data_IF_974747000377
#
_entry.id   IF_974747000377
#
_cell.length_a   1.000
_cell.length_b   1.000
_cell.length_c   1.000
_cell.angle_alpha   90.00
_cell.angle_beta   90.00
_cell.angle_gamma   90.00
#
_symmetry.space_group_name_H-M   'P 1'
#
loop_
_entity.id
_entity.type
_entity.pdbx_description
1 polymer ?
#
# COMPACT_ATOMS: atom_id res chain seq x y z
N UNK A 1 -34.80 3.61 9.68
CA UNK A 1 -34.13 3.59 8.50
C UNK A 1 -32.98 2.20 9.04
N UNK A 2 -33.83 1.01 8.59
CA UNK A 2 -32.85 0.33 9.23
C UNK A 2 -31.27 -0.29 8.75
N UNK A 3 -30.57 0.24 9.86
CA UNK A 3 -29.01 0.15 9.33
C UNK A 3 -28.34 -1.28 9.38
N UNK A 4 -29.08 -2.12 9.27
CA UNK A 4 -28.90 -3.89 9.26
C UNK A 4 -28.24 -4.11 8.05
N UNK A 5 -29.43 -3.75 6.84
CA UNK A 5 -29.09 -3.94 5.15
C UNK A 5 -27.64 -3.49 4.52
N UNK A 6 -27.01 -2.58 5.40
CA UNK A 6 -25.62 -1.94 4.54
C UNK A 6 -24.76 -2.69 4.97
N UNK A 7 -24.44 -3.52 5.90
CA UNK A 7 -23.46 -4.16 6.53
C UNK A 7 -22.82 -5.43 5.74
N UNK A 8 -24.03 -5.84 4.98
CA UNK A 8 -24.12 -6.92 4.42
C UNK A 8 -22.74 -7.47 2.73
N UNK A 9 -22.90 -6.10 2.36
CA UNK A 9 -22.55 -5.39 0.99
C UNK A 9 -20.76 -5.50 1.38
N UNK A 10 -20.43 -4.49 2.62
CA UNK A 10 -18.84 -4.36 2.47
C UNK A 10 -18.02 -5.55 3.12
N UNK A 11 -18.69 -6.56 3.83
CA UNK A 11 -17.70 -7.57 4.29
C UNK A 11 -16.88 -8.33 3.67
N UNK A 12 -17.77 -8.81 2.45
CA UNK A 12 -17.06 -9.74 1.45
C UNK A 12 -15.54 -8.68 1.20
N UNK A 13 -15.38 -7.00 0.74
CA UNK A 13 -14.13 -6.50 0.57
C UNK A 13 -13.32 -6.62 1.48
N UNK A 14 -13.49 -6.54 2.84
CA UNK A 14 -12.56 -6.57 3.83
C UNK A 14 -12.35 -7.79 4.29
N UNK A 15 -12.77 -9.07 3.74
CA UNK A 15 -12.76 -10.61 3.63
C UNK A 15 -11.57 -10.81 2.78
N UNK A 16 -11.57 -10.47 1.24
CA UNK A 16 -11.08 -9.95 0.43
C UNK A 16 -9.61 -9.41 0.67
N UNK A 17 -9.65 -8.29 1.19
CA UNK A 17 -7.88 -7.31 1.62
C UNK A 17 -7.88 -8.11 2.54
N UNK A 18 -8.06 -9.11 3.77
CA UNK A 18 -7.22 -9.49 4.46
C UNK A 18 -6.69 -11.18 3.57
N UNK A 19 -6.90 -11.23 3.21
CA UNK A 19 -6.70 -12.28 2.48
C UNK A 19 -5.43 -12.24 1.77
N UNK A 20 -5.79 -11.19 0.53
CA UNK A 20 -4.61 -10.90 -0.49
C UNK A 20 -3.67 -10.23 0.70
N UNK A 21 -3.95 -9.00 1.16
CA UNK A 21 -2.87 -8.56 2.62
C UNK A 21 -2.25 -9.83 2.94
N UNK A 22 -2.49 -11.36 3.34
CA UNK A 22 -2.34 -12.35 4.17
C UNK A 22 -0.83 -12.73 3.06
N UNK A 23 -1.63 -13.26 1.80
CA UNK A 23 -0.98 -13.88 0.98
C UNK A 23 0.27 -13.20 0.26
N UNK A 24 0.20 -11.70 0.33
CA UNK A 24 1.21 -11.00 -0.10
C UNK A 24 2.54 -10.93 1.03
N UNK A 25 1.60 -10.49 1.75
CA UNK A 25 2.69 -10.80 3.37
C UNK A 25 3.89 -12.13 3.03
N UNK A 26 3.37 -13.11 3.18
CA UNK A 26 3.97 -14.28 3.52
C UNK A 26 5.10 -14.61 1.80
N UNK A 27 3.97 -14.43 0.92
CA UNK A 27 4.77 -14.63 -0.53
C UNK A 27 5.85 -13.76 -0.80
N UNK A 28 5.98 -12.59 -0.47
CA UNK A 28 6.96 -11.63 -0.56
C UNK A 28 7.79 -11.51 0.61
N UNK A 29 7.38 -12.06 1.73
CA UNK A 29 8.10 -12.21 3.16
C UNK A 29 8.84 -13.81 2.73
N UNK A 30 8.73 -14.48 1.76
CA UNK A 30 10.27 -15.56 1.34
C UNK A 30 10.77 -14.60 0.32
N UNK A 31 10.10 -14.13 -0.12
CA UNK A 31 11.25 -13.82 -1.33
C UNK A 31 12.15 -13.13 -0.95
N UNK A 32 11.70 -12.28 -0.14
CA UNK A 32 12.57 -10.67 0.57
C UNK A 32 13.97 -11.99 1.34
N UNK A 33 13.46 -12.74 2.78
CA UNK A 33 13.86 -13.67 3.59
C UNK A 33 15.11 -14.38 2.36
N UNK A 34 14.68 -14.88 1.63
CA UNK A 34 15.65 -15.92 0.12
C UNK A 34 16.98 -15.12 -0.39
N UNK A 35 16.76 -13.64 -0.38
CA UNK A 35 17.31 -12.82 -1.24
C UNK A 35 18.08 -12.18 0.13
N UNK A 36 18.09 -12.19 1.00
CA UNK A 36 18.33 -11.18 2.07
C UNK A 36 19.99 -12.42 2.77
N UNK A 37 19.51 -13.72 2.73
CA UNK A 37 20.01 -14.66 3.42
C UNK A 37 21.28 -15.25 2.23
N UNK A 38 20.62 -15.21 1.31
CA UNK A 38 21.71 -15.99 0.14
C UNK A 38 22.38 -14.64 -1.08
N UNK A 39 23.77 -14.48 -0.53
CA UNK A 39 24.70 -13.24 -1.05
C UNK A 39 24.28 -13.43 -3.04
N UNK A 40 24.53 -15.02 -3.11
CA UNK A 40 24.58 -15.53 -4.73
C UNK A 40 23.18 -14.77 -5.36
N UNK A 41 22.15 -14.55 -4.60
CA UNK A 41 20.85 -13.84 -5.49
C UNK A 41 21.15 -12.27 -5.35
N UNK A 42 21.68 -11.38 -4.60
CA UNK A 42 21.72 -10.36 -4.71
C UNK A 42 23.15 -9.91 -5.66
N UNK A 43 23.92 -10.96 -6.41
CA UNK A 43 24.86 -10.58 -7.29
C UNK A 43 24.43 -10.15 -8.73
N UNK A 44 23.34 -10.26 -9.23
CA UNK A 44 22.75 -9.75 -10.17
C UNK A 44 21.32 -8.53 -10.20
N UNK A 45 21.96 -7.66 -11.08
CA UNK A 45 20.90 -6.35 -11.06
C UNK A 45 19.38 -6.68 -11.05
N UNK A 46 18.71 -7.38 -11.99
CA UNK A 46 17.61 -7.86 -11.98
C UNK A 46 17.31 -8.48 -10.46
N UNK A 47 17.67 -9.70 -10.09
CA UNK A 47 17.77 -9.87 -8.72
C UNK A 47 17.26 -9.09 -7.51
N UNK A 48 17.91 -8.02 -7.71
CA UNK A 48 17.63 -6.91 -6.70
C UNK A 48 16.48 -5.92 -7.09
N UNK A 49 15.83 -5.92 -8.06
CA UNK A 49 14.75 -5.17 -8.28
C UNK A 49 13.92 -6.12 -8.11
N UNK A 50 13.80 -7.13 -8.26
CA UNK A 50 12.82 -8.75 -8.03
C UNK A 50 12.90 -8.62 -6.71
N UNK A 51 13.25 -8.40 -5.19
CA UNK A 51 13.73 -8.03 -4.16
C UNK A 51 13.15 -6.73 -3.98
N UNK A 52 13.31 -5.52 -4.46
CA UNK A 52 12.73 -4.60 -4.16
C UNK A 52 11.18 -4.07 -4.23
N UNK A 53 10.99 -5.13 -5.56
CA UNK A 53 9.66 -5.02 -6.37
C UNK A 53 8.87 -6.21 -4.89
N UNK A 54 9.51 -7.04 -4.60
CA UNK A 54 8.49 -7.95 -3.06
C UNK A 54 8.47 -7.05 -2.12
N UNK A 55 9.59 -6.43 -1.81
CA UNK A 55 9.38 -5.27 -0.19
C UNK A 55 8.06 -4.13 -0.75
N UNK A 56 8.23 -3.46 -2.17
CA UNK A 56 6.81 -3.42 -2.03
C UNK A 56 5.36 -3.54 -1.85
N UNK A 57 5.40 -4.93 -2.30
CA UNK A 57 4.14 -5.71 -2.35
C UNK A 57 3.94 -6.35 -1.48
N UNK A 58 5.21 -6.63 -0.16
CA UNK A 58 5.05 -6.77 1.29
C UNK A 58 4.72 -5.78 2.20
N UNK A 59 5.17 -4.27 2.06
CA UNK A 59 4.64 -3.00 2.40
C UNK A 59 3.32 -2.74 1.94
N UNK A 60 2.48 -2.69 0.86
CA UNK A 60 1.70 -3.20 0.33
C UNK A 60 0.08 -3.82 1.37
N UNK A 61 0.93 -4.90 1.15
CA UNK A 61 0.32 -6.36 2.25
C UNK A 61 -0.14 -5.77 3.66
N UNK A 62 1.09 -5.29 4.39
CA UNK A 62 0.81 -4.67 5.60
C UNK A 62 0.14 -3.43 5.21
N UNK A 63 -0.02 -2.66 4.64
CA UNK A 63 -0.62 -1.10 4.55
C UNK A 63 -2.82 -1.92 3.97
N UNK A 64 -2.70 -2.97 3.19
CA UNK A 64 -4.35 -3.35 2.86
C UNK A 64 -4.44 -4.32 5.14
N UNK A 65 -3.99 -5.12 5.27
CA UNK A 65 -4.33 -5.38 6.38
C UNK A 65 -4.62 -4.72 7.25
N UNK A 66 -3.72 -3.73 8.04
CA UNK A 66 -3.97 -2.49 8.84
C UNK A 66 -5.12 -1.84 8.07
N UNK A 67 -5.65 -1.56 7.27
CA UNK A 67 -6.61 -1.34 7.00
C UNK A 67 -7.86 -1.79 6.96
N UNK A 68 -7.91 -2.69 6.53
CA UNK A 68 -8.61 -3.95 7.35
C UNK A 68 -9.25 -4.27 8.33
N UNK A 69 -8.40 -4.15 9.61
CA UNK A 69 -8.38 -3.93 10.60
C UNK A 69 -9.17 -3.06 11.68
N UNK A 70 -8.64 -1.74 11.28
CA UNK A 70 -9.00 -0.25 11.44
C UNK A 70 -10.58 -0.44 10.70
N UNK A 71 -10.99 -0.70 9.74
CA UNK A 71 -12.81 -0.98 9.10
C UNK A 71 -13.44 -1.94 10.01
N UNK A 72 -12.77 -3.05 10.52
CA UNK A 72 -13.47 -4.22 12.04
C UNK A 72 -13.75 -3.40 12.84
N UNK A 73 -12.52 -2.56 13.56
CA UNK A 73 -12.72 -2.01 14.89
C UNK A 73 -13.28 -0.84 14.99
N UNK A 74 -13.26 -0.15 13.92
CA UNK A 74 -14.47 0.72 14.05
C UNK A 74 -15.76 -0.05 13.55
N UNK A 75 -15.94 -1.01 13.03
CA UNK A 75 -17.11 -1.14 12.62
C UNK A 75 -17.88 -1.81 13.97
N UNK A 76 -17.03 -2.51 15.06
CA UNK A 76 -17.72 -2.76 16.12
C UNK A 76 -18.22 -1.88 17.43
N UNK A 77 -17.20 -1.12 17.10
CA UNK A 77 -17.33 0.48 17.80
C UNK A 77 -18.69 1.27 17.66
N UNK A 78 -19.12 1.14 16.58
CA UNK A 78 -20.33 1.63 16.09
C UNK A 78 -21.60 0.92 16.40
N UNK A 79 -21.51 -0.71 16.52
CA UNK A 79 -22.19 -1.38 16.61
C UNK A 79 -22.94 -1.41 18.22
N UNK A 80 -21.57 -1.23 19.24
CA UNK A 80 -21.64 -1.14 20.45
C UNK A 80 -22.22 -0.15 20.92
N UNK A 81 -22.05 1.42 20.41
CA UNK A 81 -22.72 2.67 20.62
C UNK A 81 -24.10 3.14 20.08
N UNK A 82 -24.58 1.66 19.24
CA UNK A 82 -26.62 2.29 19.02
C UNK A 82 -26.68 1.12 19.55
N UNK A 83 -26.59 0.63 20.47
CA UNK A 83 -27.44 -0.01 21.71
C UNK A 83 -28.23 0.35 22.48
N UNK A 84 -27.07 1.06 22.93
CA UNK A 84 -27.40 2.71 24.08
C UNK A 84 -28.04 3.78 23.27
N UNK A 85 -29.14 3.98 23.30
CA UNK A 85 -29.76 5.09 23.03
C UNK A 85 -29.29 6.67 22.80
N UNK A 86 -27.86 6.82 23.47
CA UNK A 86 -27.48 7.98 23.24
C UNK A 86 -26.62 8.68 22.02
N UNK A 87 -27.12 9.78 21.37
CA UNK A 87 -27.08 10.19 19.75
C UNK A 87 -25.56 10.79 19.72
N UNK A 88 -24.88 10.77 20.15
CA UNK A 88 -23.76 11.25 20.10
C UNK A 88 -22.53 10.66 19.15
N UNK A 89 -22.19 11.67 17.71
CA UNK A 89 -21.91 11.10 16.62
C UNK A 89 -20.16 10.78 17.10
N UNK A 90 -19.99 9.72 17.13
CA UNK A 90 -18.21 9.36 17.37
C UNK A 90 -17.37 9.75 16.68
N UNK A 91 -16.67 10.91 17.48
CA UNK A 91 -15.31 11.40 16.89
C UNK A 91 -14.37 10.51 16.35
N UNK A 92 -14.66 10.47 14.52
CA UNK A 92 -13.42 9.71 14.11
C UNK A 92 -12.26 10.87 14.05
N UNK A 93 -11.13 9.77 14.21
CA UNK A 93 -9.81 10.57 14.26
C UNK A 93 -9.40 10.78 12.74
N UNK A 94 -9.43 11.67 11.88
CA UNK A 94 -8.85 11.32 10.58
C UNK A 94 -7.70 11.27 10.58
N UNK A 95 -6.54 11.38 11.14
CA UNK A 95 -5.19 11.11 11.44
C UNK A 95 -4.71 9.90 11.40
N UNK A 96 -5.73 9.37 12.44
CA UNK A 96 -5.52 7.69 12.18
C UNK A 96 -5.54 7.17 10.90
N UNK A 97 -6.87 7.31 10.45
CA UNK A 97 -6.74 6.64 9.00
C UNK A 97 -5.68 7.14 8.16
N UNK A 98 -5.00 7.97 7.77
CA UNK A 98 -4.74 8.10 6.69
C UNK A 98 -3.00 7.56 7.04
N UNK A 99 -2.57 7.81 8.59
CA UNK A 99 -1.53 6.78 9.27
C UNK A 99 -1.61 5.46 8.69
N UNK A 100 -2.85 4.92 9.18
CA UNK A 100 -3.34 3.40 8.64
C UNK A 100 -3.19 3.30 6.87
N UNK A 101 -3.35 4.45 6.47
CA UNK A 101 -3.63 4.10 4.65
C UNK A 101 -1.66 4.47 4.17
N UNK A 102 -1.26 5.18 4.93
CA UNK A 102 0.06 5.65 4.27
C UNK A 102 1.11 4.26 4.00
N UNK A 103 0.67 3.29 4.52
CA UNK A 103 1.89 1.78 4.26
C UNK A 103 1.43 1.18 2.53
N UNK A 104 -0.01 1.72 2.22
CA UNK A 104 -0.71 1.00 1.47
C UNK A 104 -0.46 1.78 0.14
N UNK A 105 -0.26 3.02 0.33
CA UNK A 105 -0.04 3.95 -0.58
C UNK A 105 1.70 4.21 -1.22
N UNK A 106 2.54 4.09 -0.67
CA UNK A 106 4.09 4.04 -0.34
C UNK A 106 4.21 2.74 -0.78
N UNK A 107 3.84 1.60 -0.46
CA UNK A 107 4.00 -0.03 -1.31
C UNK A 107 3.51 0.59 -2.95
N UNK A 108 2.39 0.53 -3.41
CA UNK A 108 1.68 1.09 -4.69
C UNK A 108 2.39 1.93 -5.69
N UNK A 109 3.07 2.74 -5.41
CA UNK A 109 3.79 3.74 -5.55
C UNK A 109 5.38 3.31 -6.06
N UNK A 110 5.72 3.09 -4.85
CA UNK A 110 7.22 2.30 -4.74
C UNK A 110 7.22 1.36 -5.89
N UNK A 111 5.93 0.11 -6.24
CA UNK A 111 5.96 -1.06 -6.74
C UNK A 111 5.93 -0.47 -8.11
N UNK A 112 5.09 0.30 -8.18
CA UNK A 112 4.96 1.01 -9.86
C UNK A 112 6.39 1.23 -10.45
N UNK A 113 7.29 2.03 -9.35
CA UNK A 113 8.20 2.65 -10.24
C UNK A 113 8.79 1.72 -10.44
N UNK A 114 9.38 0.39 -9.42
CA UNK A 114 10.11 -0.75 -9.48
C UNK A 114 10.05 -1.67 -10.51
N UNK A 115 8.37 -1.60 -11.31
CA UNK A 115 8.09 -2.37 -12.57
C UNK A 115 8.35 -1.37 -13.53
N UNK A 116 8.61 -0.50 -13.45
CA UNK A 116 8.35 0.12 -14.74
C UNK A 116 9.88 0.28 -14.97
N UNK A 117 10.95 0.40 -13.87
CA UNK A 117 12.25 0.16 -13.78
C UNK A 117 12.60 -1.24 -14.85
N UNK A 118 12.03 -2.49 -13.80
CA UNK A 118 12.36 -3.33 -14.65
C UNK A 118 12.09 -3.78 -16.28
N UNK A 119 10.68 -3.09 -16.52
CA UNK A 119 9.93 -2.83 -18.07
C UNK A 119 11.53 -2.47 -18.74
N UNK A 120 11.71 -1.23 -18.32
CA UNK A 120 13.03 -0.41 -19.43
C UNK A 120 14.27 -1.41 -19.33
N UNK A 121 14.59 -1.85 -18.25
CA UNK A 121 15.96 -2.83 -18.05
C UNK A 121 15.63 -4.13 -18.91
N UNK A 122 14.45 -4.43 -19.16
CA UNK A 122 14.38 -5.47 -20.07
C UNK A 122 14.46 -5.06 -21.38
N UNK A 123 13.50 -3.79 -21.98
CA UNK A 123 13.97 -3.41 -22.98
C UNK A 123 15.00 -3.28 -23.54
N UNK A 124 15.72 -2.42 -22.63
CA UNK A 124 17.60 -2.14 -22.84
C UNK A 124 18.33 -3.51 -23.30
N UNK A 125 17.80 -4.44 -22.89
CA UNK A 125 18.67 -5.72 -22.91
C UNK A 125 18.35 -6.46 -24.20
N UNK A 126 17.42 -5.60 -24.52
CA UNK A 126 16.73 -6.69 -25.98
C UNK A 126 17.19 -5.72 -26.85
N UNK A 127 16.98 -4.55 -26.99
CA UNK A 127 17.39 -3.49 -27.98
C UNK A 127 18.77 -2.44 -27.80
N UNK A 128 19.74 -3.19 -27.30
CA UNK A 128 21.30 -3.02 -26.94
C UNK A 128 21.83 -4.00 -26.43
N UNK A 129 22.09 -4.98 -26.77
CA UNK A 129 22.96 -6.10 -25.86
C UNK A 129 24.45 -5.80 -26.17
N UNK A 130 25.19 -5.46 -26.97
CA UNK A 130 26.03 -4.58 -26.64
C UNK A 130 26.80 -3.64 -25.74
N UNK A 131 26.38 -2.80 -25.77
CA UNK A 131 26.42 -1.65 -24.86
C UNK A 131 25.68 -1.64 -23.45
N UNK A 132 24.81 -2.32 -23.22
CA UNK A 132 24.01 -2.63 -21.84
C UNK A 132 25.05 -3.90 -20.96
N UNK A 133 26.23 -4.31 -21.14
CA UNK A 133 26.77 -4.67 -20.51
C UNK A 133 27.90 -4.19 -20.31
N UNK A 134 28.21 -3.16 -20.46
CA UNK A 134 29.90 -2.61 -19.73
C UNK A 134 29.92 -1.65 -18.24
N UNK A 135 28.74 -1.25 -17.97
CA UNK A 135 29.17 -0.95 -16.76
C UNK A 135 28.27 -0.12 -16.01
N UNK A 136 26.84 -0.41 -16.77
CA UNK A 136 25.82 1.04 -15.93
C UNK A 136 24.65 0.05 -15.00
N UNK A 137 24.78 -0.98 -14.38
CA UNK A 137 23.98 -1.56 -13.93
C UNK A 137 23.74 -1.09 -12.49
N UNK A 138 24.87 -1.06 -12.21
CA UNK A 138 24.79 -0.61 -10.30
C UNK A 138 24.59 0.64 -10.15
N UNK A 139 25.32 1.63 -10.99
CA UNK A 139 24.97 3.21 -11.05
C UNK A 139 22.65 3.35 -11.44
N UNK A 140 22.85 2.28 -12.36
CA UNK A 140 21.10 2.65 -12.47
C UNK A 140 20.19 1.57 -11.40
N UNK A 141 20.97 1.27 -10.40
CA UNK A 141 20.23 0.46 -9.40
C UNK A 141 20.18 1.94 -8.41
N UNK A 142 21.14 2.40 -8.18
CA UNK A 142 21.21 3.15 -7.15
C UNK A 142 20.57 4.78 -7.13
N UNK A 143 20.06 4.27 -8.76
CA UNK A 143 19.64 5.80 -9.13
C UNK A 143 17.78 5.05 -8.78
N UNK A 144 17.54 4.30 -10.04
CA UNK A 144 16.05 3.50 -9.30
C UNK A 144 15.75 3.91 -7.85
N UNK A 145 16.18 3.10 -7.00
CA UNK A 145 16.17 3.11 -5.49
C UNK A 145 15.71 4.56 -5.31
N UNK A 146 17.32 5.65 -4.86
CA UNK A 146 16.85 7.08 -4.74
C UNK A 146 15.46 7.55 -4.96
N UNK A 147 14.97 7.41 -6.52
CA UNK A 147 14.16 7.99 -7.30
C UNK A 147 12.78 7.09 -6.84
N UNK A 148 12.80 5.94 -6.52
CA UNK A 148 11.48 5.59 -6.33
C UNK A 148 11.28 5.53 -4.32
N UNK A 149 12.44 5.96 -3.69
CA UNK A 149 12.00 6.23 -2.46
C UNK A 149 12.02 8.04 -2.13
N UNK A 150 12.65 8.47 -3.48
CA UNK A 150 12.07 9.88 -2.97
C UNK A 150 10.88 10.41 -3.67
N UNK A 151 9.89 9.78 -4.68
CA UNK A 151 8.87 9.94 -5.17
C UNK A 151 8.29 9.51 -4.30
N UNK A 152 7.91 7.74 -3.94
CA UNK A 152 7.26 7.64 -2.59
C UNK A 152 7.49 8.51 -1.23
N UNK A 153 8.18 9.28 -0.45
CA UNK A 153 8.31 9.73 0.42
C UNK A 153 7.57 11.07 0.48
N UNK A 154 7.54 11.56 -1.01
CA UNK A 154 7.24 13.04 -1.32
C UNK A 154 5.16 12.80 -1.05
N UNK A 155 5.17 11.69 -2.04
CA UNK A 155 3.50 11.40 -2.40
C UNK A 155 3.01 10.74 -0.61
N UNK A 156 4.42 10.55 0.61
CA UNK A 156 3.69 10.29 1.71
C UNK A 156 3.38 11.56 2.57
N UNK A 157 4.40 12.42 2.45
CA UNK A 157 4.61 13.90 2.76
C UNK A 157 3.39 14.53 2.57
N UNK A 158 2.71 14.11 0.96
CA UNK A 158 1.88 15.42 0.41
C UNK A 158 0.19 14.42 1.31
N UNK A 159 0.30 13.54 1.25
CA UNK A 159 -0.69 12.76 1.96
C UNK A 159 -1.04 13.47 3.24
N UNK A 160 0.15 13.08 4.20
CA UNK A 160 0.24 13.97 5.67
C UNK A 160 0.07 15.38 5.60
N UNK A 161 0.94 16.21 4.59
CA UNK A 161 0.31 17.75 4.40
C UNK A 161 -0.83 18.58 3.70
N UNK A 162 -1.79 17.62 3.41
CA UNK A 162 -3.34 17.65 3.03
C UNK A 162 -4.00 17.57 4.26
N UNK A 163 -3.53 17.13 4.99
CA UNK A 163 -4.71 16.72 6.57
C UNK A 163 -4.17 17.88 7.02
N UNK A 164 -3.05 18.54 7.45
CA UNK A 164 -2.78 19.54 8.27
C UNK A 164 -2.90 21.21 8.03
N UNK A 165 -3.49 21.07 6.41
CA UNK A 165 -4.04 22.43 5.65
C UNK A 165 -5.58 22.59 6.04
N UNK A 166 -6.20 21.06 6.11
CA UNK A 166 -7.67 21.19 6.21
C UNK A 166 -8.51 21.36 5.26
N UNK A 167 -7.76 20.99 4.21
CA UNK A 167 -8.23 21.22 2.91
C UNK A 167 -8.74 19.98 2.01
N UNK A 168 -8.69 18.67 3.08
CA UNK A 168 -9.46 17.17 2.74
C UNK A 168 -10.37 17.59 3.93
N UNK A 169 -11.26 18.44 4.39
CA UNK A 169 -12.22 18.50 4.95
C UNK A 169 -13.18 18.27 3.67
N UNK A 170 -13.68 17.39 2.98
CA UNK A 170 -14.71 16.56 2.06
C UNK A 170 -14.43 15.20 1.85
N UNK A 171 -15.91 15.04 2.24
CA UNK A 171 -16.27 13.30 1.56
C UNK A 171 -15.67 11.57 2.16
N UNK A 172 -14.66 11.17 1.25
CA UNK A 172 -14.09 10.22 1.67
C UNK A 172 -12.86 9.60 1.86
N UNK A 173 -12.40 9.79 3.28
CA UNK A 173 -10.95 8.91 2.86
C UNK A 173 -11.04 7.57 3.63
N UNK A 174 -11.93 7.12 4.72
CA UNK A 174 -12.49 5.83 5.32
C UNK A 174 -13.93 5.97 5.83
N UNK A 175 -14.41 6.99 5.00
CA UNK A 175 -16.25 7.03 5.33
C UNK A 175 -16.75 5.51 5.15
N UNK A 176 -17.60 4.50 6.03
CA UNK A 176 -18.84 4.08 5.54
C UNK A 176 -19.43 5.56 4.85
N UNK A 177 -19.93 4.99 3.66
CA UNK A 177 -20.90 5.63 2.76
C UNK A 177 -22.17 5.04 3.14
N UNK A 178 -22.85 5.75 3.54
CA UNK A 178 -24.57 5.40 4.08
C UNK A 178 -25.02 5.94 2.36
N UNK A 179 -25.30 4.87 1.48
CA UNK A 179 -25.78 5.10 0.33
C UNK A 179 -27.27 5.62 0.27
N UNK A 180 -27.22 6.69 0.32
CA UNK A 180 -29.01 7.17 0.19
C UNK A 180 -29.15 7.10 -1.42
N UNK A 181 -30.15 5.95 -1.45
CA UNK A 181 -30.74 5.39 -2.84
C UNK A 181 -32.22 7.00 -2.82
N UNK A 182 -31.48 7.86 -4.15
CA UNK A 182 -33.23 8.29 -4.09
C UNK A 182 -33.56 7.45 -5.78
#
# INVERSE_FOLDING_TARGET
MNPSIHIGEQAPVIIFRIIIGTISLFGNGIILYITLKFKKFRATYCNCLIALLAFAEFVLGIGMVIRALYSIFIYEYIKDGNENNDEEPLIYNPYACVIAGLPQIFGIIFGQIILLAMAIDRLLAVCRPTTYNKNSKKVQLIGIEFLAILFSTFFCYYALSSIKTGSIITDRPCTYVPFNKK
#
